data_IF_661623089923
#
_entry.id   IF_661623089923
#
_cell.length_a   1.000
_cell.length_b   1.000
_cell.length_c   1.000
_cell.angle_alpha   90.00
_cell.angle_beta   90.00
_cell.angle_gamma   90.00
#
_symmetry.space_group_name_H-M   'P 1'
#
loop_
_entity.id
_entity.type
_entity.pdbx_description
1 polymer ?
#
# COMPACT_ATOMS: atom_id res chain seq x y z
N UNK A 1 8.72 27.25 -8.69
CA UNK A 1 7.48 27.21 -8.56
C UNK A 1 7.37 25.32 -8.66
N UNK A 2 8.44 24.60 -9.48
CA UNK A 2 8.18 23.30 -9.63
C UNK A 2 8.95 22.91 -8.21
N UNK A 3 10.11 23.55 -7.84
CA UNK A 3 10.54 22.94 -6.59
C UNK A 3 9.78 23.63 -5.39
N UNK A 4 8.60 24.43 -5.22
CA UNK A 4 7.77 24.23 -4.17
C UNK A 4 6.59 23.23 -4.44
N UNK A 5 6.25 22.69 -5.30
CA UNK A 5 5.41 21.50 -5.70
C UNK A 5 5.92 20.18 -5.33
N UNK A 6 7.86 19.85 -5.42
CA UNK A 6 8.14 18.66 -5.00
C UNK A 6 8.35 18.83 -3.47
N UNK A 7 8.47 19.85 -2.96
CA UNK A 7 8.69 20.03 -1.35
C UNK A 7 6.78 19.75 -1.00
N UNK A 8 5.81 20.31 -1.30
CA UNK A 8 4.91 20.11 -1.10
C UNK A 8 4.44 18.23 -0.80
N UNK A 9 4.84 18.08 -2.22
CA UNK A 9 4.62 16.27 -2.21
C UNK A 9 5.02 15.66 -1.37
N UNK A 10 6.97 16.07 -1.06
CA UNK A 10 7.64 15.34 0.17
C UNK A 10 7.09 15.67 1.17
N UNK A 11 6.90 16.48 1.51
CA UNK A 11 5.89 16.87 2.93
C UNK A 11 4.63 15.89 3.33
N UNK A 12 3.61 16.04 1.99
CA UNK A 12 2.62 15.53 2.25
C UNK A 12 2.85 13.71 2.59
N UNK A 13 3.93 13.28 1.38
CA UNK A 13 4.05 12.02 1.79
C UNK A 13 4.75 11.71 2.83
N UNK A 14 5.65 12.52 3.78
CA UNK A 14 6.39 11.78 5.01
C UNK A 14 5.32 11.95 5.67
N UNK A 15 4.18 12.72 5.70
CA UNK A 15 3.17 13.24 7.10
C UNK A 15 2.28 11.63 6.89
N UNK A 16 2.14 11.76 5.75
CA UNK A 16 1.52 10.16 5.35
C UNK A 16 1.76 9.06 6.08
N UNK A 17 2.62 8.68 5.58
CA UNK A 17 4.27 7.54 6.05
C UNK A 17 3.90 7.38 7.40
N UNK A 18 4.42 8.28 7.93
CA UNK A 18 4.54 8.47 9.90
C UNK A 18 2.66 7.94 10.22
N UNK A 19 2.19 8.38 9.53
CA UNK A 19 0.64 8.32 10.16
C UNK A 19 0.08 6.83 9.69
N UNK A 20 0.37 5.99 8.58
CA UNK A 20 0.52 4.80 8.35
C UNK A 20 1.32 3.98 9.35
N UNK A 21 2.31 4.08 9.61
CA UNK A 21 3.04 3.48 10.79
C UNK A 21 2.52 3.80 12.03
N UNK A 22 2.15 4.64 12.63
CA UNK A 22 1.44 5.24 13.63
C UNK A 22 0.61 4.08 13.92
N UNK A 23 -0.63 3.58 12.52
CA UNK A 23 -1.56 3.52 12.74
C UNK A 23 -1.44 1.60 13.11
N UNK A 24 0.17 0.97 12.27
CA UNK A 24 0.48 -0.07 12.91
C UNK A 24 1.45 -0.75 14.03
N UNK A 25 1.59 0.56 14.74
CA UNK A 25 2.07 -0.14 16.20
C UNK A 25 1.95 -0.94 17.04
N UNK A 26 0.63 -0.33 17.05
CA UNK A 26 -0.50 -1.63 17.89
C UNK A 26 -0.19 -3.19 17.37
N UNK A 27 0.05 -3.56 16.04
CA UNK A 27 0.28 -4.81 15.18
C UNK A 27 1.33 -5.47 15.23
N UNK A 28 2.65 -3.94 14.95
CA UNK A 28 3.84 -4.09 15.42
C UNK A 28 4.17 -4.93 16.99
N UNK A 29 3.76 -4.68 17.90
CA UNK A 29 3.87 -4.25 19.54
C UNK A 29 3.52 -6.09 19.84
N UNK A 30 2.34 -6.21 19.26
CA UNK A 30 1.82 -7.49 19.52
C UNK A 30 2.52 -8.73 18.63
N UNK A 31 2.97 -8.34 17.47
CA UNK A 31 3.97 -9.07 16.45
C UNK A 31 5.42 -9.57 17.30
N UNK A 32 5.84 -8.34 17.68
CA UNK A 32 7.33 -8.36 18.32
C UNK A 32 7.32 -9.34 19.72
N UNK A 33 6.06 -8.91 20.40
CA UNK A 33 6.14 -10.03 21.48
C UNK A 33 5.70 -11.40 21.37
N UNK A 34 4.82 -11.55 20.33
CA UNK A 34 4.47 -12.92 20.07
C UNK A 34 6.47 -13.65 19.63
N UNK A 35 6.77 -13.35 18.73
CA UNK A 35 8.51 -13.37 18.20
C UNK A 35 9.09 -13.34 19.60
N UNK A 36 9.11 -12.55 20.55
CA UNK A 36 9.76 -12.77 21.77
C UNK A 36 9.61 -14.44 22.41
N UNK A 37 8.37 -14.28 22.73
CA UNK A 37 7.57 -15.89 23.63
C UNK A 37 8.33 -16.95 22.44
N UNK A 38 8.16 -16.77 21.41
CA UNK A 38 8.78 -18.09 20.29
C UNK A 38 10.43 -18.18 20.37
N UNK A 39 11.37 -17.13 21.15
CA UNK A 39 12.41 -17.42 21.48
C UNK A 39 12.56 -18.09 22.38
N UNK A 40 12.21 -17.17 23.43
CA UNK A 40 12.04 -18.15 25.19
C UNK A 40 12.40 -18.86 24.91
N UNK A 41 11.65 -20.33 24.39
CA UNK A 41 11.43 -21.73 24.34
C UNK A 41 12.42 -22.46 23.89
N UNK A 42 13.12 -22.71 25.25
CA UNK A 42 13.97 -23.70 25.20
C UNK A 42 13.97 -25.33 24.76
N UNK A 43 12.57 -25.61 24.21
CA UNK A 43 12.29 -26.77 24.09
C UNK A 43 12.09 -26.68 22.91
N UNK A 44 12.12 -25.86 21.64
CA UNK A 44 11.52 -25.69 20.51
C UNK A 44 12.82 -25.89 19.51
N UNK A 45 12.71 -26.88 18.50
CA UNK A 45 13.70 -26.67 17.30
C UNK A 45 14.38 -25.35 16.80
N UNK A 46 15.22 -25.25 16.34
CA UNK A 46 15.59 -23.91 15.52
C UNK A 46 14.60 -24.30 14.44
N UNK A 47 13.93 -24.73 13.40
CA UNK A 47 13.27 -24.85 12.17
C UNK A 47 11.82 -24.38 13.18
N UNK A 48 11.10 -25.11 14.44
CA UNK A 48 10.02 -24.42 14.96
C UNK A 48 9.96 -22.81 15.46
N UNK A 49 11.03 -22.60 15.66
CA UNK A 49 11.07 -20.95 16.42
C UNK A 49 11.37 -19.99 14.91
N UNK A 50 12.30 -20.21 13.59
CA UNK A 50 11.75 -19.70 12.73
C UNK A 50 10.19 -19.99 12.44
N UNK A 51 9.80 -21.17 12.28
CA UNK A 51 8.05 -20.40 11.78
C UNK A 51 7.16 -20.37 12.68
N UNK A 52 7.72 -19.98 13.93
CA UNK A 52 6.72 -19.25 14.87
C UNK A 52 7.00 -18.02 14.87
N UNK A 53 8.32 -17.51 14.54
CA UNK A 53 8.45 -16.35 14.55
C UNK A 53 7.79 -15.41 13.45
N UNK A 54 7.90 -16.13 12.13
CA UNK A 54 7.70 -15.97 10.86
C UNK A 54 5.72 -15.85 11.24
N UNK A 55 5.01 -16.65 11.58
CA UNK A 55 3.85 -16.93 12.19
C UNK A 55 3.18 -15.51 12.88
N UNK A 56 4.26 -14.88 13.76
CA UNK A 56 3.74 -14.03 14.33
C UNK A 56 4.02 -12.47 14.18
N UNK A 57 4.78 -12.91 12.29
CA UNK A 57 4.81 -11.55 11.51
C UNK A 57 4.06 -11.58 10.67
N UNK A 58 3.60 -12.79 10.14
CA UNK A 58 2.56 -12.85 8.72
C UNK A 58 1.41 -11.54 8.68
N UNK A 59 0.46 -10.98 9.14
CA UNK A 59 -0.26 -10.35 9.17
C UNK A 59 0.46 -8.38 9.18
N UNK A 60 1.33 -8.54 10.00
CA UNK A 60 2.31 -7.18 9.98
C UNK A 60 2.60 -7.04 8.51
N UNK A 61 3.34 -8.41 7.90
CA UNK A 61 4.22 -7.89 7.03
C UNK A 61 3.64 -7.95 5.41
N UNK A 62 2.13 -8.88 5.39
CA UNK A 62 1.14 -8.64 4.46
C UNK A 62 0.39 -6.81 4.73
N UNK A 63 0.20 -6.65 6.16
CA UNK A 63 -0.07 -4.77 6.04
C UNK A 63 0.87 -3.79 5.82
N UNK A 64 2.62 -4.14 5.83
CA UNK A 64 3.48 -3.33 5.62
C UNK A 64 3.32 -3.68 3.99
N UNK A 65 3.08 -4.70 3.54
CA UNK A 65 3.39 -4.76 1.67
C UNK A 65 2.55 -3.69 1.14
N UNK A 66 1.15 -4.28 1.65
CA UNK A 66 0.09 -3.71 1.23
C UNK A 66 -0.06 -2.10 0.82
N UNK A 67 0.61 -1.74 2.53
CA UNK A 67 0.81 0.01 2.59
C UNK A 67 1.68 0.06 1.34
N UNK A 68 3.04 -0.67 1.05
CA UNK A 68 4.11 0.12 0.26
C UNK A 68 3.64 0.22 -1.17
N UNK A 69 2.71 -1.10 -1.80
CA UNK A 69 2.17 -0.94 -2.88
C UNK A 69 1.39 -0.27 -3.49
N UNK A 70 0.79 0.42 -2.41
CA UNK A 70 -0.15 1.22 -2.71
C UNK A 70 0.28 2.81 -2.91
N UNK A 71 1.23 3.19 -1.43
CA UNK A 71 1.92 4.28 -1.70
C UNK A 71 2.81 3.91 -2.72
N UNK A 72 3.49 3.44 -3.66
CA UNK A 72 4.32 2.75 -4.79
C UNK A 72 3.12 3.56 -5.99
N UNK A 73 1.93 2.82 -6.07
CA UNK A 73 0.73 2.98 -7.08
C UNK A 73 0.29 4.76 -6.96
N UNK A 74 0.20 5.28 -5.71
CA UNK A 74 -0.12 6.59 -5.79
C UNK A 74 1.14 7.61 -6.68
N UNK A 75 2.20 6.85 -6.21
CA UNK A 75 3.83 7.95 -6.65
C UNK A 75 3.76 7.52 -8.48
N UNK A 76 3.57 6.65 -9.06
CA UNK A 76 3.48 5.96 -10.23
C UNK A 76 2.67 7.22 -11.20
N UNK A 77 1.46 7.34 -10.46
CA UNK A 77 -0.20 8.43 -10.65
C UNK A 77 0.52 9.82 -10.80
N UNK A 78 1.47 10.13 -9.78
CA UNK A 78 1.72 11.40 -9.95
C UNK A 78 3.43 11.39 -10.93
N UNK A 79 3.99 10.64 -11.37
CA UNK A 79 5.12 10.55 -11.95
C UNK A 79 4.54 10.53 -13.75
N UNK A 80 3.19 9.81 -14.12
CA UNK A 80 2.61 9.73 -15.33
C UNK A 80 2.20 10.81 -15.64
N UNK A 81 1.68 11.53 -14.94
CA UNK A 81 0.85 12.69 -14.46
C UNK A 81 1.85 13.96 -14.90
N UNK A 82 2.86 13.80 -14.45
CA UNK A 82 4.28 14.77 -14.93
C UNK A 82 4.70 14.50 -15.91
N UNK A 83 5.11 13.38 -16.69
CA UNK A 83 5.19 13.28 -18.02
C UNK A 83 4.37 13.51 -19.20
N UNK A 84 2.46 13.29 -18.44
CA UNK A 84 1.89 13.45 -19.90
C UNK A 84 1.80 15.33 -19.71
N UNK A 85 2.10 16.09 -18.68
CA UNK A 85 2.29 17.99 -18.90
C UNK A 85 3.31 18.18 -19.66
N UNK A 86 4.81 16.61 -19.73
CA UNK A 86 6.07 17.09 -20.95
C UNK A 86 5.36 16.97 -21.77
N UNK A 87 4.82 15.89 -22.27
CA UNK A 87 4.49 15.12 -23.74
C UNK A 87 3.51 16.58 -24.63
N UNK A 88 2.93 17.19 -23.38
CA UNK A 88 1.17 18.18 -23.85
C UNK A 88 2.58 19.76 -24.31
N UNK A 89 3.38 19.88 -23.76
CA UNK A 89 4.71 20.90 -24.11
C UNK A 89 5.13 20.79 -25.10
N UNK A 90 5.95 19.84 -25.49
CA UNK A 90 6.44 19.15 -26.64
C UNK A 90 5.74 18.99 -27.73
N UNK A 91 4.97 18.54 -27.84
CA UNK A 91 3.69 18.76 -28.87
C UNK A 91 2.89 20.10 -28.89
N UNK A 92 2.81 20.67 -28.09
CA UNK A 92 2.57 22.14 -28.39
C UNK A 92 3.88 23.43 -29.05
N UNK A 93 5.19 22.79 -28.66
CA UNK A 93 6.26 23.18 -29.05
C UNK A 93 6.65 23.59 -30.58
N UNK A 94 6.24 22.59 -31.04
CA UNK A 94 7.49 21.69 -32.70
C UNK A 94 8.23 22.01 -32.44
N UNK A 95 8.97 21.90 -33.70
CA UNK A 95 10.58 21.53 -33.69
C UNK A 95 11.53 22.85 -33.65
N UNK A 96 11.26 24.03 -33.46
CA UNK A 96 12.12 24.80 -33.29
C UNK A 96 11.22 26.33 -32.29
N UNK A 97 11.03 26.55 -31.16
CA UNK A 97 10.32 27.24 -30.18
C UNK A 97 11.12 28.45 -30.33
N UNK A 98 11.07 29.43 -29.95
CA UNK A 98 11.46 31.06 -29.80
C UNK A 98 11.23 30.96 -28.54
N UNK A 99 11.97 31.96 -27.84
CA UNK A 99 12.35 32.03 -26.46
C UNK A 99 11.07 32.71 -25.75
N UNK A 100 10.21 33.37 -26.04
CA UNK A 100 9.26 33.76 -25.75
C UNK A 100 8.46 32.46 -25.46
N UNK A 101 7.98 31.65 -26.89
CA UNK A 101 7.44 30.78 -26.48
C UNK A 101 7.99 29.49 -25.05
N UNK A 102 9.60 29.22 -25.05
CA UNK A 102 9.94 28.88 -23.92
C UNK A 102 9.23 29.58 -22.97
N UNK A 103 9.78 30.39 -22.80
CA UNK A 103 8.86 31.35 -21.16
C UNK A 103 7.11 30.78 -20.85
N UNK A 104 6.31 30.79 -21.86
CA UNK A 104 4.96 30.65 -22.09
C UNK A 104 4.97 29.41 -22.00
N UNK A 105 5.33 27.97 -22.18
CA UNK A 105 5.76 26.56 -22.18
C UNK A 105 6.55 26.19 -20.90
N UNK A 106 7.02 26.79 -19.93
CA UNK A 106 7.63 26.84 -18.75
C UNK A 106 6.12 27.08 -18.09
N UNK A 107 5.54 28.06 -17.88
CA UNK A 107 4.52 28.42 -16.89
C UNK A 107 3.54 27.80 -17.65
N UNK A 108 2.76 27.24 -18.39
CA UNK A 108 1.86 26.19 -18.73
C UNK A 108 2.30 24.79 -18.29
N UNK A 109 3.78 24.51 -18.15
CA UNK A 109 3.98 23.49 -17.70
C UNK A 109 4.06 22.95 -15.78
N UNK A 110 4.58 24.52 -15.33
CA UNK A 110 4.41 24.59 -14.12
C UNK A 110 2.97 24.42 -13.31
N UNK A 111 1.47 25.11 -14.26
CA UNK A 111 0.83 24.85 -14.03
C UNK A 111 -0.28 23.48 -14.04
N UNK A 112 0.76 22.98 -15.38
CA UNK A 112 0.12 21.49 -15.85
C UNK A 112 0.70 20.44 -13.99
N UNK A 113 2.00 20.80 -13.85
CA UNK A 113 2.62 19.97 -12.72
C UNK A 113 1.51 20.13 -11.20
N UNK A 114 1.52 21.55 -10.83
CA UNK A 114 0.56 21.87 -9.85
C UNK A 114 -0.42 20.95 -9.97
N UNK A 115 -1.75 21.00 -10.57
CA UNK A 115 -2.86 20.12 -10.86
C UNK A 115 -2.47 18.96 -10.77
N UNK A 116 -1.14 18.18 -11.36
CA UNK A 116 -0.96 17.04 -10.50
C UNK A 116 -0.76 16.60 -9.26
N UNK A 117 0.18 17.58 -8.47
CA UNK A 117 0.48 17.39 -7.32
C UNK A 117 -0.60 17.98 -6.50
N UNK A 118 -1.98 19.03 -7.00
CA UNK A 118 -3.42 18.70 -6.50
C UNK A 118 -4.13 17.56 -5.99
N UNK A 119 -4.25 17.28 -6.89
CA UNK A 119 -4.65 15.53 -7.14
C UNK A 119 -3.91 14.55 -6.23
N UNK A 120 -2.60 14.45 -6.59
CA UNK A 120 -2.40 13.43 -5.33
C UNK A 120 -2.14 13.75 -3.97
N UNK A 121 -1.96 15.20 -3.83
CA UNK A 121 -2.29 15.46 -2.33
C UNK A 121 -3.48 15.14 -1.66
N UNK A 122 -5.15 14.92 -2.68
CA UNK A 122 -6.54 14.69 -2.31
C UNK A 122 -6.64 13.31 -2.11
N UNK A 123 -5.25 12.76 -2.89
CA UNK A 123 -5.89 10.84 -2.80
C UNK A 123 -4.97 10.59 -1.33
N UNK A 124 -3.64 11.05 -0.86
CA UNK A 124 -2.82 10.50 0.45
C UNK A 124 -3.57 10.55 1.07
N UNK A 125 -4.88 11.10 2.23
CA UNK A 125 -5.64 11.38 2.64
C UNK A 125 -6.99 9.98 2.84
N UNK A 126 -6.95 9.43 1.88
CA UNK A 126 -7.77 8.40 0.91
C UNK A 126 -7.07 7.08 1.08
N UNK A 127 -5.91 7.26 0.50
CA UNK A 127 -4.97 6.40 1.18
C UNK A 127 -4.89 5.93 2.81
N UNK A 128 -4.77 6.56 3.60
CA UNK A 128 -4.58 6.72 4.92
C UNK A 128 -5.82 6.55 5.82
N UNK A 129 -6.95 6.58 5.05
CA UNK A 129 -8.14 6.09 5.49
C UNK A 129 -8.42 4.89 5.91
N UNK A 130 -7.80 4.17 4.04
CA UNK A 130 -7.92 2.61 3.80
C UNK A 130 -7.05 1.79 4.98
N UNK A 131 -5.86 1.90 5.08
CA UNK A 131 -4.70 1.86 5.96
C UNK A 131 -5.04 1.76 7.24
N UNK A 132 -5.61 2.61 7.43
CA UNK A 132 -6.51 2.82 9.08
C UNK A 132 -7.60 1.81 9.34
N UNK A 133 -8.23 1.33 8.53
CA UNK A 133 -9.72 0.81 8.39
C UNK A 133 -8.76 -0.78 8.82
N UNK A 134 -9.51 -1.25 10.27
CA UNK A 134 -9.57 -2.76 10.95
C UNK A 134 -9.79 -3.86 9.78
N UNK A 135 -11.24 -3.19 8.57
CA UNK A 135 -12.16 -4.04 7.90
C UNK A 135 -11.65 -4.03 6.77
N UNK A 136 -10.40 -3.10 6.32
CA UNK A 136 -9.96 -3.66 4.60
C UNK A 136 -10.20 -4.59 4.57
N UNK A 137 -10.94 -5.52 3.50
CA UNK A 137 -11.26 -6.62 3.21
C UNK A 137 -10.43 -7.56 2.96
N UNK A 138 -8.85 -6.99 3.03
CA UNK A 138 -7.97 -7.44 2.28
C UNK A 138 -7.34 -8.40 3.70
N UNK A 139 -7.27 -7.63 4.85
CA UNK A 139 -6.90 -8.27 6.00
C UNK A 139 -7.95 -9.45 7.05
N UNK A 140 -8.95 -9.25 6.50
CA UNK A 140 -9.81 -10.06 6.83
C UNK A 140 -10.04 -11.68 6.62
N UNK A 141 -9.34 -12.07 5.14
CA UNK A 141 -9.32 -13.05 4.91
C UNK A 141 -8.11 -14.12 5.00
N UNK A 142 -7.35 -13.23 5.67
CA UNK A 142 -5.53 -13.99 5.76
C UNK A 142 -5.48 -14.57 7.57
N UNK A 143 -6.22 -13.38 8.38
CA UNK A 143 -6.52 -13.08 9.37
C UNK A 143 -7.64 -14.55 10.11
N UNK A 144 -8.26 -14.86 9.35
CA UNK A 144 -9.38 -16.04 9.61
C UNK A 144 -9.00 -17.57 9.15
N UNK A 145 -8.11 -17.56 8.63
CA UNK A 145 -6.99 -19.14 8.26
C UNK A 145 -5.73 -19.18 9.28
N UNK A 146 -5.12 -17.98 9.86
CA UNK A 146 -3.62 -18.38 10.68
C UNK A 146 -4.03 -18.47 11.58
N UNK A 147 -5.22 -18.26 12.40
CA UNK A 147 -5.45 -18.43 14.04
C UNK A 147 -6.29 -19.64 14.48
N UNK A 148 -6.67 -20.66 12.95
CA UNK A 148 -7.58 -21.63 13.96
C UNK A 148 -6.87 -23.26 14.08
N UNK A 149 -6.56 -23.57 15.25
CA UNK A 149 -5.85 -24.55 15.34
C UNK A 149 -6.10 -25.84 14.62
N UNK A 150 -5.28 -26.46 13.78
CA UNK A 150 -5.15 -27.31 13.13
C UNK A 150 -6.28 -28.70 13.21
N UNK A 151 -6.57 -29.04 15.22
CA UNK A 151 -7.61 -29.29 15.20
C UNK A 151 -9.26 -29.00 14.90
N UNK A 152 -9.65 -27.83 15.11
CA UNK A 152 -10.69 -27.40 14.10
C UNK A 152 -11.32 -27.52 12.91
N UNK A 153 -9.75 -27.58 11.74
CA UNK A 153 -10.05 -27.45 10.52
C UNK A 153 -10.89 -29.03 10.28
N UNK A 154 -10.31 -29.92 11.07
CA UNK A 154 -10.61 -31.67 10.99
C UNK A 154 -11.73 -31.73 11.17
N UNK A 155 -12.20 -30.95 12.45
CA UNK A 155 -13.94 -31.11 12.74
C UNK A 155 -14.87 -29.95 11.92
N UNK A 156 -14.29 -28.97 10.89
CA UNK A 156 -15.00 -28.62 9.84
C UNK A 156 -15.47 -29.31 8.42
N UNK A 157 -15.03 -30.56 8.70
CA UNK A 157 -15.44 -31.80 7.48
C UNK A 157 -16.88 -32.10 7.80
N UNK A 158 -17.97 -31.03 7.74
CA UNK A 158 -19.17 -30.89 7.90
C UNK A 158 -19.68 -30.08 7.26
N UNK A 159 -19.29 -29.07 6.17
CA UNK A 159 -19.81 -27.99 5.48
C UNK A 159 -18.99 -28.58 3.65
N UNK A 160 -18.86 -29.91 3.33
CA UNK A 160 -18.77 -30.09 2.34
C UNK A 160 -19.56 -31.45 1.34
N UNK A 161 -20.98 -31.11 1.52
CA UNK A 161 -21.48 -31.96 0.90
C UNK A 161 -23.23 -31.72 0.72
N UNK A 162 -24.01 -31.74 -0.32
CA UNK A 162 -23.42 -32.10 -1.79
C UNK A 162 -24.28 -30.79 -3.12
N UNK A 163 -23.53 -30.03 -4.19
CA UNK A 163 -24.18 -29.73 -4.74
C UNK A 163 -23.27 -30.14 -6.03
N UNK A 164 -23.53 -31.27 -6.38
CA UNK A 164 -23.62 -32.15 -7.69
C UNK A 164 -24.66 -32.56 -7.79
N UNK A 165 -25.91 -31.93 -8.28
CA UNK A 165 -26.90 -33.07 -9.55
C UNK A 165 -27.94 -32.21 -9.43
N UNK A 166 -28.35 -32.17 -10.88
CA UNK A 166 -29.87 -31.71 -11.06
C UNK A 166 -29.56 -30.79 -11.94
N UNK A 167 -29.97 -30.70 -12.93
CA UNK A 167 -30.23 -32.06 -14.19
C UNK A 167 -29.59 -31.76 -15.69
N UNK A 168 -29.38 -32.79 -16.25
CA UNK A 168 -29.46 -33.16 -17.54
C UNK A 168 -30.64 -32.77 -18.54
N UNK A 169 -30.33 -31.63 -19.21
CA UNK A 169 -31.29 -31.25 -20.65
C UNK A 169 -30.47 -30.30 -21.86
#
# INVERSE_FOLDING_TARGET
>A
MVEEQQKRVEEHTSRIVEEIDRSMRKMKGEAYRCAATCCDNETFSIQRVQNCVKNCNNSLDEAQEYAREELERVQNRLQRCVMDCNDKIKDAAGPNPSQRDMEKYSEIFDQCVKKCVDHYCDILPILQKTMKNPNAKHIRVLVKFAGTPIRKILNRTAFLGPILSYHRL
#
